data_IF_667495248685
#
_entry.id   IF_667495248685
#
_cell.length_a   1.000
_cell.length_b   1.000
_cell.length_c   1.000
_cell.angle_alpha   90.00
_cell.angle_beta   90.00
_cell.angle_gamma   90.00
#
_symmetry.space_group_name_H-M   'P 1'
#
loop_
_entity.id
_entity.type
_entity.pdbx_description
1 polymer ?
#
# COMPACT_ATOMS: atom_id res chain seq x y z
N UNK A 1 25.68 -20.73 10.69
CA UNK A 1 24.45 -19.56 11.23
C UNK A 1 24.43 -18.83 10.16
N UNK A 2 23.18 -19.64 9.47
CA UNK A 2 22.17 -18.88 8.27
C UNK A 2 22.20 -17.41 8.41
N UNK A 3 22.17 -16.44 7.10
CA UNK A 3 21.94 -15.16 7.59
C UNK A 3 20.45 -15.07 8.15
N UNK A 4 19.65 -15.50 7.64
CA UNK A 4 18.17 -15.89 8.23
C UNK A 4 18.39 -15.56 9.78
N UNK A 5 18.51 -16.57 10.23
CA UNK A 5 18.94 -16.68 11.56
C UNK A 5 19.22 -15.20 12.72
N UNK A 6 20.42 -14.69 12.02
CA UNK A 6 20.92 -13.67 12.59
C UNK A 6 20.39 -12.36 11.99
N UNK A 7 19.50 -12.51 11.68
CA UNK A 7 18.64 -11.31 10.96
C UNK A 7 17.38 -11.25 11.68
N UNK A 8 17.31 -12.45 12.00
CA UNK A 8 15.85 -13.08 13.08
C UNK A 8 16.48 -12.81 14.68
N UNK A 9 17.49 -12.49 15.00
CA UNK A 9 17.75 -11.91 16.29
C UNK A 9 18.13 -10.71 16.73
N UNK A 10 17.76 -10.21 17.78
CA UNK A 10 17.83 -8.94 17.97
C UNK A 10 19.29 -8.40 17.87
N UNK A 11 20.23 -9.11 18.87
CA UNK A 11 21.89 -8.71 18.38
C UNK A 11 22.19 -9.13 16.93
N UNK A 12 21.68 -9.92 16.06
CA UNK A 12 22.29 -10.21 14.38
C UNK A 12 21.91 -8.66 13.89
N UNK A 13 20.58 -8.75 14.00
CA UNK A 13 19.96 -7.45 12.97
C UNK A 13 20.79 -6.24 13.61
N UNK A 14 21.10 -5.59 14.93
CA UNK A 14 22.11 -5.31 15.35
C UNK A 14 23.33 -4.79 14.54
N UNK A 15 23.69 -6.06 14.88
CA UNK A 15 25.15 -5.60 14.14
C UNK A 15 25.25 -6.32 12.22
N UNK A 16 24.00 -6.08 11.89
CA UNK A 16 24.08 -6.15 10.19
C UNK A 16 23.51 -4.75 10.17
N UNK A 17 22.72 -3.96 11.22
CA UNK A 17 22.18 -2.27 10.87
C UNK A 17 23.79 -1.95 10.78
N UNK A 18 24.32 -2.06 12.05
CA UNK A 18 25.52 -1.21 11.96
C UNK A 18 27.03 -1.26 10.96
N UNK A 19 26.83 -2.63 10.28
CA UNK A 19 27.55 -3.25 8.92
C UNK A 19 27.06 -1.92 8.02
N UNK A 20 25.98 -2.28 7.85
CA UNK A 20 25.01 -1.01 6.67
C UNK A 20 25.66 0.51 6.79
N UNK A 21 25.61 0.76 8.12
CA UNK A 21 25.97 2.26 8.57
C UNK A 21 27.83 2.55 8.35
N UNK A 22 28.20 1.70 8.88
CA UNK A 22 29.67 1.73 9.28
C UNK A 22 30.46 1.36 7.87
N UNK A 23 30.34 0.44 7.29
CA UNK A 23 30.76 -0.20 5.67
C UNK A 23 30.32 0.36 4.88
N UNK A 24 31.25 1.41 3.65
CA UNK A 24 31.23 1.45 2.55
C UNK A 24 30.36 0.11 1.73
N UNK A 25 29.78 0.37 0.50
CA UNK A 25 29.10 -0.70 -0.29
C UNK A 25 29.86 -1.97 -0.27
N UNK A 26 30.76 -1.62 -1.24
CA UNK A 26 31.74 -2.82 -1.92
C UNK A 26 32.11 -3.82 -0.58
N UNK A 27 32.30 -3.38 0.56
CA UNK A 27 32.92 -4.05 1.88
C UNK A 27 31.61 -4.67 2.24
N UNK A 28 30.08 -4.64 2.03
CA UNK A 28 29.35 -5.25 2.93
C UNK A 28 28.57 -5.85 1.83
N UNK A 29 29.41 -6.37 0.66
CA UNK A 29 29.19 -7.00 -0.80
C UNK A 29 28.39 -8.46 -0.26
N UNK A 30 28.61 -9.33 1.09
CA UNK A 30 28.61 -10.16 1.05
C UNK A 30 27.16 -10.27 2.54
N UNK A 31 26.74 -9.70 2.61
CA UNK A 31 25.88 -8.77 3.40
C UNK A 31 24.74 -8.44 2.39
N UNK A 32 24.64 -7.56 1.30
CA UNK A 32 23.81 -7.47 0.61
C UNK A 32 23.23 -9.14 -0.71
N UNK A 33 24.52 -10.03 -1.00
CA UNK A 33 24.06 -11.04 -1.32
C UNK A 33 22.91 -11.32 -0.63
N UNK A 34 23.47 -11.98 0.62
CA UNK A 34 22.86 -13.00 1.64
C UNK A 34 21.29 -12.19 1.98
N UNK A 35 21.57 -11.07 1.99
CA UNK A 35 19.71 -10.40 1.97
C UNK A 35 19.21 -10.54 1.08
N UNK A 36 19.53 -10.49 -0.52
CA UNK A 36 19.24 -10.60 -1.46
C UNK A 36 18.38 -12.04 -1.81
N UNK A 37 18.92 -12.89 -1.39
CA UNK A 37 19.06 -14.28 -1.16
C UNK A 37 17.57 -14.58 -0.16
N UNK A 38 17.52 -14.16 0.50
CA UNK A 38 17.10 -14.02 1.63
C UNK A 38 15.62 -13.32 1.56
N UNK A 39 15.62 -13.05 0.65
CA UNK A 39 14.41 -11.21 0.85
C UNK A 39 13.00 -12.12 0.99
N UNK A 40 12.89 -12.70 0.27
CA UNK A 40 11.27 -12.98 0.54
C UNK A 40 11.00 -13.13 1.70
N UNK A 41 11.87 -15.21 2.41
CA UNK A 41 11.90 -15.25 3.44
C UNK A 41 11.87 -14.59 4.57
N UNK A 42 12.11 -13.68 4.87
CA UNK A 42 12.57 -12.12 5.24
C UNK A 42 11.67 -11.57 5.85
N UNK A 43 10.96 -11.65 4.49
CA UNK A 43 9.92 -10.30 4.36
C UNK A 43 8.46 -11.33 4.97
N UNK A 44 8.43 -12.34 5.00
CA UNK A 44 7.16 -12.88 5.42
C UNK A 44 7.99 -13.56 7.09
N UNK A 45 8.39 -13.17 7.44
CA UNK A 45 8.73 -14.14 9.26
C UNK A 45 8.28 -12.51 9.56
N UNK A 46 7.56 -12.54 10.70
CA UNK A 46 7.32 -11.70 12.43
C UNK A 46 8.70 -11.06 12.59
N UNK A 47 10.07 -11.24 12.64
CA UNK A 47 10.87 -10.75 13.00
C UNK A 47 11.96 -10.26 11.74
N UNK A 48 11.65 -11.36 10.43
CA UNK A 48 12.48 -10.58 9.53
C UNK A 48 12.19 -9.80 8.93
N UNK A 49 11.39 -9.09 8.48
CA UNK A 49 9.97 -8.41 8.16
C UNK A 49 10.40 -6.88 8.90
N UNK A 50 10.52 -6.92 9.92
CA UNK A 50 11.52 -5.83 11.01
C UNK A 50 12.79 -5.42 10.64
N UNK A 51 13.55 -6.40 10.30
CA UNK A 51 15.29 -6.26 10.59
C UNK A 51 14.72 -5.86 8.67
N UNK A 52 14.20 -6.67 7.81
CA UNK A 52 14.61 -5.76 6.55
C UNK A 52 13.99 -4.50 5.88
N UNK A 53 12.91 -4.42 6.89
CA UNK A 53 12.10 -2.64 6.84
C UNK A 53 13.62 -1.79 7.60
N UNK A 54 14.51 -2.04 8.61
CA UNK A 54 15.24 -1.56 8.92
C UNK A 54 16.58 -1.20 7.91
N UNK A 55 17.08 -2.73 7.34
CA UNK A 55 17.78 -2.34 5.96
C UNK A 55 17.74 -1.34 5.08
N UNK A 56 16.54 -1.75 5.17
CA UNK A 56 16.02 -0.87 3.46
C UNK A 56 16.18 0.60 4.46
N UNK A 57 16.38 0.92 4.98
CA UNK A 57 16.87 2.42 5.61
C UNK A 57 18.52 2.68 4.97
N UNK A 58 18.96 1.79 5.24
CA UNK A 58 20.36 2.06 5.47
C UNK A 58 21.34 1.62 3.97
N UNK A 59 20.64 0.83 3.41
CA UNK A 59 20.95 0.77 2.11
C UNK A 59 20.90 1.96 1.16
N UNK A 60 21.89 2.19 0.69
CA UNK A 60 21.65 3.11 -0.57
C UNK A 60 22.26 2.24 -2.06
N UNK A 61 22.18 3.41 -2.83
CA UNK A 61 22.85 3.06 -4.49
C UNK A 61 22.50 2.34 -5.07
N UNK A 62 22.85 1.13 -5.78
CA UNK A 62 22.35 0.07 -6.78
C UNK A 62 21.89 -0.44 -6.01
N UNK A 63 22.44 -1.65 -4.79
CA UNK A 63 22.06 -2.24 -4.08
C UNK A 63 20.80 -1.83 -3.19
N UNK A 64 20.14 -1.02 -3.16
CA UNK A 64 18.79 -0.63 -2.75
C UNK A 64 18.19 -0.73 -3.64
N UNK A 65 18.42 -0.02 -4.75
CA UNK A 65 17.45 -0.47 -6.40
C UNK A 65 17.16 -1.95 -6.57
N UNK A 66 18.49 -2.54 -6.81
CA UNK A 66 18.06 -4.27 -7.01
C UNK A 66 17.03 -4.96 -5.44
N UNK A 67 16.81 -4.49 -4.37
CA UNK A 67 16.27 -4.72 -3.41
C UNK A 67 14.88 -4.71 -3.36
N UNK A 68 14.18 -3.12 -3.62
CA UNK A 68 13.16 -2.85 -3.61
C UNK A 68 12.89 -3.50 -5.18
N UNK A 69 13.53 -3.80 -6.54
CA UNK A 69 12.74 -4.08 -7.20
C UNK A 69 12.29 -5.46 -7.20
N UNK A 70 13.58 -6.35 -6.05
CA UNK A 70 13.24 -7.40 -5.98
C UNK A 70 11.74 -7.72 -4.76
N UNK A 71 11.62 -6.82 -4.46
CA UNK A 71 10.63 -6.74 -3.27
C UNK A 71 9.07 -6.21 -3.89
N UNK A 72 9.47 -5.50 -5.48
CA UNK A 72 8.65 -5.01 -5.75
C UNK A 72 7.57 -5.99 -7.12
N UNK A 73 8.72 -7.20 -7.35
CA UNK A 73 8.24 -7.94 -7.82
C UNK A 73 7.57 -9.47 -7.76
N UNK A 74 7.81 -9.33 -6.20
CA UNK A 74 6.91 -10.55 -5.32
C UNK A 74 6.01 -9.87 -4.41
N UNK A 75 5.40 -8.23 -4.80
CA UNK A 75 4.58 -7.51 -4.14
C UNK A 75 2.95 -8.17 -4.14
N UNK A 76 2.74 -9.08 -5.14
CA UNK A 76 1.44 -9.81 -5.33
C UNK A 76 1.50 -11.12 -3.90
N UNK A 77 2.30 -11.62 -3.75
CA UNK A 77 2.75 -12.80 -2.66
C UNK A 77 2.30 -12.28 -1.23
N UNK A 78 3.41 -10.61 -1.06
CA UNK A 78 4.18 -10.18 0.07
C UNK A 78 2.62 -9.47 0.50
N UNK A 79 1.81 -8.92 -0.37
CA UNK A 79 0.74 -8.05 0.09
C UNK A 79 -0.64 -8.90 0.68
N UNK A 80 -0.71 -10.51 0.59
CA UNK A 80 -0.98 -11.50 1.09
C UNK A 80 -0.65 -11.88 2.23
N UNK A 81 0.67 -11.44 3.15
CA UNK A 81 1.18 -12.41 3.73
C UNK A 81 1.31 -11.66 5.03
N UNK A 82 0.79 -12.25 6.09
CA UNK A 82 0.87 -11.80 7.37
C UNK A 82 1.81 -10.91 8.08
N UNK A 83 3.00 -10.77 7.18
CA UNK A 83 4.19 -9.88 8.17
C UNK A 83 4.63 -9.17 6.55
N UNK A 84 4.76 -10.03 5.38
CA UNK A 84 5.00 -9.29 4.00
C UNK A 84 4.18 -7.71 3.65
N UNK A 85 2.70 -7.89 4.13
CA UNK A 85 2.33 -6.51 3.80
C UNK A 85 2.67 -5.09 4.86
N UNK A 86 3.83 -5.22 5.32
CA UNK A 86 4.31 -4.31 6.35
C UNK A 86 5.36 -3.79 5.45
N UNK A 87 6.47 -4.71 4.89
CA UNK A 87 7.26 -4.55 3.48
C UNK A 87 6.42 -3.73 2.73
N UNK A 88 5.90 -4.05 1.94
CA UNK A 88 5.09 -3.59 0.91
C UNK A 88 4.45 -2.47 1.20
N UNK A 89 3.67 -1.61 2.54
CA UNK A 89 3.37 -0.70 2.64
C UNK A 89 4.89 0.74 3.12
N UNK A 90 5.63 -0.30 4.36
CA UNK A 90 7.38 0.83 3.63
C UNK A 90 7.86 0.95 2.49
N UNK A 91 7.52 0.39 1.39
CA UNK A 91 8.34 0.11 0.29
C UNK A 91 8.09 1.20 -0.46
N UNK A 92 6.22 1.77 -0.17
CA UNK A 92 5.30 2.41 -0.83
C UNK A 92 5.49 3.48 -0.31
N UNK A 93 5.77 3.59 0.83
CA UNK A 93 6.03 5.19 1.83
C UNK A 93 7.59 5.56 1.31
N UNK A 94 8.47 5.18 0.49
CA UNK A 94 9.67 5.35 0.21
C UNK A 94 9.45 6.64 -1.26
N UNK A 95 8.03 6.57 -1.75
CA UNK A 95 7.61 7.51 -2.49
C UNK A 95 8.48 7.30 -4.19
N UNK A 96 9.63 5.91 -4.21
CA UNK A 96 9.89 5.92 -5.35
C UNK A 96 9.25 6.08 -6.33
N UNK A 97 8.82 6.52 -7.51
CA UNK A 97 7.69 6.46 -8.74
C UNK A 97 7.55 5.03 -9.35
N UNK A 98 9.36 4.50 -9.66
CA UNK A 98 9.14 3.63 -10.25
C UNK A 98 9.05 2.31 -9.75
N UNK A 99 9.63 1.81 -8.58
CA UNK A 99 8.65 1.27 -7.53
C UNK A 99 7.22 0.76 -7.66
N UNK A 100 7.17 1.97 -6.91
CA UNK A 100 5.30 2.16 -6.70
C UNK A 100 5.00 1.92 -8.19
N UNK A 101 4.67 2.25 -9.11
CA UNK A 101 4.65 1.71 -9.94
C UNK A 101 4.13 0.31 -10.27
N UNK A 102 6.03 -0.59 -10.46
CA UNK A 102 5.56 -1.83 -10.58
C UNK A 102 4.89 -2.21 -9.49
N UNK A 103 4.76 -2.23 -8.40
CA UNK A 103 3.91 -2.37 -7.37
C UNK A 103 2.77 -2.44 -7.54
N UNK A 104 2.22 -1.40 -8.14
CA UNK A 104 0.81 -1.33 -8.85
C UNK A 104 0.96 -1.91 -10.27
N UNK A 105 1.59 -1.99 -10.90
CA UNK A 105 1.06 -3.11 -11.97
C UNK A 105 0.73 -4.45 -11.63
N UNK A 106 1.67 -5.15 -11.01
CA UNK A 106 2.06 -5.81 -10.08
C UNK A 106 0.40 -6.67 -9.58
N UNK A 107 0.00 -5.51 -8.84
CA UNK A 107 -1.40 -5.43 -7.70
C UNK A 107 -2.53 -5.62 -8.83
N UNK A 108 -2.81 -5.06 -9.55
CA UNK A 108 -4.19 -4.92 -10.82
C UNK A 108 -4.85 -5.86 -10.73
N UNK A 109 -4.53 -6.53 -10.64
CA UNK A 109 -5.51 -8.06 -10.43
C UNK A 109 -6.27 -8.74 -8.80
N UNK A 110 -5.42 -8.05 -8.09
CA UNK A 110 -5.23 -8.10 -6.18
C UNK A 110 -6.01 -7.21 -5.87
N UNK A 111 -5.89 -5.89 -5.87
CA UNK A 111 -7.23 -4.88 -5.40
C UNK A 111 -8.02 -5.06 -4.48
N UNK A 112 -9.10 -5.61 -5.34
CA UNK A 112 -10.53 -6.34 -4.59
C UNK A 112 -9.99 -6.99 -3.20
N UNK A 113 -9.29 -8.38 -3.65
CA UNK A 113 -8.87 -8.86 -2.33
C UNK A 113 -8.43 -8.40 -1.42
N UNK A 114 -7.39 -7.86 -1.61
CA UNK A 114 -6.79 -6.80 -0.97
C UNK A 114 -7.58 -6.21 0.17
N UNK A 115 -8.16 -5.41 -0.61
CA UNK A 115 -9.64 -4.67 0.43
C UNK A 115 -9.94 -5.40 1.54
N UNK A 116 -10.24 -6.81 1.40
CA UNK A 116 -11.10 -7.55 2.22
C UNK A 116 -10.10 -8.01 3.29
N UNK A 117 -8.82 -7.55 3.40
CA UNK A 117 -8.33 -8.19 4.52
C UNK A 117 -7.79 -7.10 5.23
N UNK A 118 -6.86 -7.21 6.55
CA UNK A 118 -6.70 -6.11 7.40
C UNK A 118 -5.33 -5.59 6.91
N UNK A 119 -4.11 -6.33 6.57
CA UNK A 119 -2.90 -6.00 6.19
C UNK A 119 -2.92 -5.52 4.46
N UNK A 120 -4.25 -6.15 3.77
CA UNK A 120 -3.61 -5.50 2.37
C UNK A 120 -4.76 -4.47 2.28
N UNK A 121 -6.18 -3.82 3.03
CA UNK A 121 -6.60 -2.51 2.36
C UNK A 121 -5.45 -1.77 2.92
N UNK A 122 -4.52 -1.66 3.47
CA UNK A 122 -3.33 -0.81 3.92
C UNK A 122 -2.69 -1.02 2.37
N UNK A 123 -1.95 -1.79 2.05
CA UNK A 123 -1.64 -1.88 1.26
C UNK A 123 -2.26 -1.14 0.20
N UNK A 124 -3.48 -1.21 -0.44
CA UNK A 124 -4.58 -0.87 -1.63
C UNK A 124 -4.32 1.00 -1.08
N UNK A 125 -4.49 1.25 -0.20
CA UNK A 125 -4.74 2.65 0.47
C UNK A 125 -3.49 3.44 0.39
N UNK A 126 -2.13 3.03 0.20
CA UNK A 126 -1.36 2.97 0.36
C UNK A 126 -0.77 3.43 -1.53
N UNK A 127 -1.44 2.25 -1.96
CA UNK A 127 -1.19 2.68 -3.74
C UNK A 127 -2.14 3.71 -4.58
N UNK A 128 -3.39 3.86 -3.28
CA UNK A 128 -4.20 5.35 -3.95
C UNK A 128 -3.39 6.36 -3.53
N UNK A 129 -2.52 6.06 -2.63
CA UNK A 129 -1.85 7.69 -2.48
C UNK A 129 -0.14 7.74 -3.37
N UNK A 130 0.29 6.98 -3.66
CA UNK A 130 1.38 6.73 -4.11
C UNK A 130 1.78 7.52 -5.19
N UNK A 131 0.63 7.52 -6.48
CA UNK A 131 1.34 8.41 -7.58
C UNK A 131 -0.64 8.67 -8.36
N UNK A 132 -0.24 9.10 -9.63
CA UNK A 132 -1.56 9.24 -10.15
C UNK A 132 -1.57 7.90 -11.01
N UNK A 133 -0.58 7.08 -11.04
CA UNK A 133 -0.99 5.96 -12.02
C UNK A 133 -1.58 5.30 -11.11
N UNK A 134 -0.90 4.93 -9.25
CA UNK A 134 -1.83 3.94 -8.27
C UNK A 134 -2.79 4.56 -7.93
N UNK A 135 -3.61 5.60 -7.86
CA UNK A 135 -4.54 6.18 -7.77
C UNK A 135 -5.64 5.57 -8.47
N UNK A 136 -5.15 6.10 -9.74
CA UNK A 136 -5.95 5.47 -10.98
C UNK A 136 -6.13 4.13 -11.67
N UNK A 137 -5.26 3.10 -11.00
CA UNK A 137 -5.22 1.78 -11.60
C UNK A 137 -6.42 0.75 -10.94
N UNK A 138 -6.02 1.63 -9.09
CA UNK A 138 -6.82 1.11 -8.25
C UNK A 138 -8.60 1.69 -8.29
N UNK A 139 -8.62 2.65 -8.82
CA UNK A 139 -10.00 3.19 -8.61
C UNK A 139 -10.78 3.00 -10.20
N UNK A 140 -9.80 2.26 -11.25
CA UNK A 140 -10.61 1.87 -12.56
C UNK A 140 -11.24 0.56 -12.07
N UNK A 141 -10.21 -0.33 -11.46
CA UNK A 141 -10.45 -1.75 -10.74
C UNK A 141 -11.71 -1.73 -10.01
N UNK A 142 -11.63 -0.74 -9.24
CA UNK A 142 -13.05 -0.81 -8.58
C UNK A 142 -14.39 -0.32 -8.77
N UNK A 143 -14.42 0.85 -10.47
CA UNK A 143 -15.17 0.88 -10.94
C UNK A 143 -15.43 -0.31 -11.91
N UNK A 144 -15.05 -0.94 -12.28
CA UNK A 144 -15.22 -2.28 -12.96
C UNK A 144 -16.23 -3.33 -12.08
N UNK A 145 -16.31 -3.04 -11.47
CA UNK A 145 -16.92 -4.29 -10.04
C UNK A 145 -17.47 -3.08 -8.79
N UNK A 146 -18.57 -2.30 -9.87
CA UNK A 146 -19.59 -1.25 -9.18
C UNK A 146 -20.21 -2.44 -7.98
N UNK A 147 -20.17 -3.52 -7.89
CA UNK A 147 -21.08 -4.36 -6.83
C UNK A 147 -20.13 -4.71 -5.84
N UNK A 148 -19.02 -5.10 -5.92
CA UNK A 148 -18.03 -5.30 -5.29
C UNK A 148 -17.77 -4.09 -4.26
N UNK A 149 -17.32 -2.81 -5.25
CA UNK A 149 -17.02 -1.53 -5.15
C UNK A 149 -18.34 -0.90 -3.67
N UNK A 150 -19.43 -1.65 -4.01
CA UNK A 150 -20.70 -0.68 -2.69
C UNK A 150 -20.35 -1.96 -1.69
N UNK A 151 -20.31 -3.79 -1.97
CA UNK A 151 -20.06 -4.44 -0.82
C UNK A 151 -18.51 -3.79 0.19
N UNK A 152 -18.01 -3.22 -0.70
CA UNK A 152 -16.13 -2.53 -0.04
C UNK A 152 -16.65 -1.37 1.00
N UNK A 153 -17.59 -0.81 0.82
CA UNK A 153 -18.02 0.79 1.23
C UNK A 153 -18.38 0.22 2.57
N UNK A 154 -19.14 -0.89 2.78
CA UNK A 154 -19.58 -1.13 4.22
C UNK A 154 -19.35 -2.75 4.77
N UNK A 155 -18.05 -3.52 3.97
CA UNK A 155 -16.80 -4.05 4.69
C UNK A 155 -16.03 -3.34 5.97
N UNK A 156 -15.59 -4.11 6.87
CA UNK A 156 -15.06 -3.50 7.79
C UNK A 156 -13.22 -3.05 7.73
N UNK A 157 -12.85 -3.53 6.52
CA UNK A 157 -11.43 -3.33 6.12
C UNK A 157 -11.66 -2.35 5.08
N UNK A 158 -12.61 -2.41 3.73
CA UNK A 158 -12.71 -2.09 2.54
C UNK A 158 -12.98 -0.85 3.08
N UNK A 159 -14.07 0.18 3.53
CA UNK A 159 -14.82 1.07 3.87
C UNK A 159 -13.97 1.87 3.80
N UNK A 160 -12.19 1.45 4.21
CA UNK A 160 -11.17 3.21 4.91
C UNK A 160 -10.61 2.86 2.85
N UNK A 161 -10.83 1.37 2.00
CA UNK A 161 -10.22 2.16 0.98
C UNK A 161 -11.11 2.72 -0.12
N UNK A 162 -12.55 2.46 0.19
CA UNK A 162 -13.61 3.59 -0.43
C UNK A 162 -13.27 5.13 0.01
N UNK A 163 -13.31 5.07 1.20
CA UNK A 163 -13.25 6.58 2.11
C UNK A 163 -11.53 7.27 1.48
N UNK A 164 -10.61 6.28 1.25
CA UNK A 164 -9.27 7.15 0.94
C UNK A 164 -9.66 7.19 -0.58
N UNK A 165 -10.11 6.30 -1.28
CA UNK A 165 -10.37 6.59 -3.20
C UNK A 165 -11.22 7.51 -3.39
N UNK A 166 -12.14 8.27 -2.54
CA UNK A 166 -12.64 9.62 -2.45
C UNK A 166 -11.86 10.68 -1.87
N UNK A 167 -11.30 10.42 -0.85
CA UNK A 167 -10.79 11.62 -0.47
C UNK A 167 -9.28 12.10 -1.56
N UNK A 168 -8.81 11.00 -2.16
CA UNK A 168 -7.53 11.19 -2.87
C UNK A 168 -8.03 11.71 -4.44
N UNK A 169 -8.78 10.72 -5.08
CA UNK A 169 -9.67 11.35 -6.60
C UNK A 169 -10.76 12.90 -6.37
N UNK A 170 -11.56 13.36 -4.94
CA UNK A 170 -11.76 14.57 -4.92
C UNK A 170 -10.49 15.42 -4.99
N UNK A 171 -9.39 15.19 -4.72
CA UNK A 171 -8.43 15.59 -4.67
C UNK A 171 -7.53 16.08 -5.85
N UNK A 172 -7.37 15.30 -7.00
CA UNK A 172 -6.18 14.96 -7.55
C UNK A 172 -6.88 14.34 -9.46
N UNK A 173 -8.57 14.08 -9.41
CA UNK A 173 -9.03 13.67 -10.08
C UNK A 173 -10.51 13.37 -9.91
N UNK A 174 -11.30 14.70 -10.29
CA UNK A 174 -12.91 15.00 -10.22
C UNK A 174 -13.57 14.41 -10.88
N UNK A 175 -13.03 13.93 -12.05
CA UNK A 175 -13.87 13.12 -13.00
C UNK A 175 -13.90 11.83 -12.40
N UNK A 176 -13.21 11.19 -12.06
CA UNK A 176 -13.11 9.47 -11.13
C UNK A 176 -13.86 9.48 -10.02
N UNK A 177 -13.41 10.96 -9.21
CA UNK A 177 -14.09 11.23 -7.62
C UNK A 177 -15.89 10.59 -8.52
N UNK A 178 -16.12 11.51 -9.01
CA UNK A 178 -17.80 11.77 -9.66
C UNK A 178 -18.21 10.45 -9.81
N UNK A 179 -17.56 9.45 -10.84
CA UNK A 179 -17.91 8.17 -10.68
C UNK A 179 -18.17 7.33 -9.86
N UNK A 180 -17.14 7.40 -8.64
CA UNK A 180 -17.45 6.62 -7.63
C UNK A 180 -18.80 7.07 -6.86
N UNK A 181 -18.20 8.21 -6.91
CA UNK A 181 -19.99 9.09 -6.17
C UNK A 181 -21.07 8.49 -6.49
N UNK A 182 -21.32 8.60 -7.93
CA UNK A 182 -22.21 8.06 -9.09
C UNK A 182 -23.09 6.86 -8.45
N UNK A 183 -21.94 5.62 -8.41
CA UNK A 183 -21.62 3.79 -8.21
C UNK A 183 -22.57 4.13 -6.58
N UNK A 184 -21.71 5.26 -5.85
CA UNK A 184 -22.02 4.44 -4.17
C UNK A 184 -23.47 5.15 -4.21
N UNK A 185 -24.12 6.25 -4.91
CA UNK A 185 -25.64 7.33 -4.69
C UNK A 185 -26.49 6.16 -5.25
N UNK A 186 -26.20 5.76 -6.58
CA UNK A 186 -26.98 4.96 -6.88
C UNK A 186 -27.87 3.72 -6.85
N UNK A 187 -27.19 3.00 -5.78
CA UNK A 187 -27.20 1.56 -4.97
C UNK A 187 -27.76 2.28 -3.59
N UNK A 188 -27.80 3.49 -2.90
CA UNK A 188 -28.17 3.68 -1.77
C UNK A 188 -29.26 3.37 -1.05
N UNK A 189 -30.89 2.84 -1.98
CA UNK A 189 -32.02 2.21 -1.79
C UNK A 189 -32.00 1.19 -0.56
N UNK A 190 -30.52 0.52 -0.28
CA UNK A 190 -30.78 -1.19 0.36
C UNK A 190 -30.00 -0.79 1.53
N UNK A 191 -29.08 0.26 1.92
CA UNK A 191 -27.89 0.98 2.79
C UNK A 191 -28.11 1.72 3.86
N UNK A 192 -29.43 1.83 4.31
CA UNK A 192 -29.76 2.72 5.47
C UNK A 192 -29.44 2.28 7.14
N UNK A 193 -29.28 1.08 7.00
CA UNK A 193 -29.28 0.52 8.19
C UNK A 193 -27.38 -0.06 8.84
N UNK A 194 -26.61 -0.12 8.19
CA UNK A 194 -25.54 -0.04 8.24
C UNK A 194 -24.41 1.18 9.06
N UNK A 195 -24.15 0.82 9.86
CA UNK A 195 -23.40 2.44 10.84
C UNK A 195 -21.84 2.24 9.94
N UNK A 196 -21.27 1.35 9.60
CA UNK A 196 -19.87 1.32 8.36
C UNK A 196 -20.80 2.25 7.36
N UNK A 197 -21.57 1.70 6.61
CA UNK A 197 -22.08 2.37 5.50
C UNK A 197 -22.31 3.90 5.63
N UNK A 198 -23.10 4.59 6.69
CA UNK A 198 -23.22 5.90 7.21
C UNK A 198 -21.78 6.68 7.16
N UNK A 199 -20.58 6.00 7.93
CA UNK A 199 -19.57 6.89 7.71
C UNK A 199 -18.75 7.19 5.95
N UNK A 200 -19.12 6.08 4.88
CA UNK A 200 -18.78 6.26 3.81
C UNK A 200 -19.61 7.28 2.91
N UNK A 201 -21.30 7.60 3.05
CA UNK A 201 -22.07 8.25 3.04
C UNK A 201 -22.12 9.64 3.24
N UNK A 202 -21.35 10.01 4.85
CA UNK A 202 -21.11 11.06 5.11
C UNK A 202 -20.32 11.96 4.63
N UNK A 203 -19.04 10.88 4.33
CA UNK A 203 -18.01 11.82 3.90
C UNK A 203 -18.48 12.03 1.89
N UNK A 204 -18.94 11.24 1.77
CA UNK A 204 -19.34 11.90 0.64
C UNK A 204 -20.21 13.69 0.75
N UNK A 205 -21.08 13.56 1.65
CA UNK A 205 -21.77 15.23 2.06
C UNK A 205 -20.82 16.18 2.04
N UNK A 206 -20.17 15.76 3.13
CA UNK A 206 -18.60 16.63 3.81
C UNK A 206 -18.27 16.84 2.34
N UNK A 207 -17.05 16.33 1.71
CA UNK A 207 -16.81 16.02 0.61
C UNK A 207 -17.39 17.13 -0.79
N UNK A 208 -18.49 16.88 -0.73
CA UNK A 208 -19.61 17.76 -1.32
C UNK A 208 -20.06 19.23 -1.06
N UNK A 209 -20.12 19.48 0.35
CA UNK A 209 -20.59 20.68 1.19
C UNK A 209 -18.93 21.80 0.64
N UNK A 210 -18.14 20.76 0.81
CA UNK A 210 -16.70 21.71 1.02
C UNK A 210 -16.63 22.65 -0.82
N UNK A 211 -17.34 22.15 -1.86
CA UNK A 211 -17.32 22.60 -2.89
C UNK A 211 -18.02 24.27 -2.92
N UNK A 212 -18.51 24.05 -1.77
CA UNK A 212 -19.62 25.61 -1.73
C UNK A 212 -19.07 26.68 -0.76
N UNK A 213 -18.23 26.08 -0.67
CA UNK A 213 -17.26 27.06 0.77
C UNK A 213 -16.48 27.71 0.02
N UNK A 214 -15.77 27.60 -1.47
CA UNK A 214 -14.66 28.30 -2.09
C UNK A 214 -15.03 29.00 -3.21
N UNK A 215 -16.60 29.36 -3.16
CA UNK A 215 -17.46 30.20 -4.11
C UNK A 215 -17.85 31.25 -3.26
N UNK A 216 -16.71 32.20 -3.29
CA UNK A 216 -16.91 34.05 -2.70
C UNK A 216 -17.83 34.39 -3.72
N UNK A 217 -18.66 34.85 -3.30
CA UNK A 217 -18.94 35.98 -3.96
C UNK A 217 -18.47 37.63 -4.90
N UNK A 218 -18.13 37.28 -5.56
CA UNK A 218 -17.97 38.41 -6.93
C UNK A 218 -17.51 39.78 -5.92
#
# INVERSE_FOLDING_TARGET
MRFFELMTSAQGQYVVEQCFKSFKPNENQVLYDALLNDVIELATSQYGCISLNTCLNCVGGINRSILLHRIAEHSDILSHDPWGHYVIQHVLTLHDDNISRAICIRLERHYLHLAETMGGSHVVENCLKSSEFGMRSVVETLLERESKLVYLASHQFGNYVVQTALKVTKKHNNTLYKSLVMVLKNRSSALSHDIIERHVFNLIYQLEASNLGSLSPD
#
